data_IF_938356274202
#
_entry.id   IF_938356274202
#
_cell.length_a   1.000
_cell.length_b   1.000
_cell.length_c   1.000
_cell.angle_alpha   90.00
_cell.angle_beta   90.00
_cell.angle_gamma   90.00
#
_symmetry.space_group_name_H-M   'P 1'
#
loop_
_entity.id
_entity.type
_entity.pdbx_description
1 polymer ?
#
# COMPACT_ATOMS: atom_id res chain seq x y z
N UNK A 1 12.25 35.15 -16.29
CA UNK A 1 11.99 35.25 -15.06
C UNK A 1 11.10 34.13 -14.68
N UNK A 2 11.18 33.19 -15.22
CA UNK A 2 10.16 31.62 -15.27
C UNK A 2 11.03 30.92 -14.11
N UNK A 3 12.14 31.03 -14.06
CA UNK A 3 12.86 30.25 -12.93
C UNK A 3 12.61 30.74 -11.50
N UNK A 4 12.16 31.51 -11.03
CA UNK A 4 12.08 32.14 -9.75
C UNK A 4 10.80 31.27 -9.50
N UNK A 5 9.81 31.34 -10.49
CA UNK A 5 8.30 30.79 -10.36
C UNK A 5 7.94 29.07 -9.76
N UNK A 6 8.91 28.44 -10.39
CA UNK A 6 9.50 27.14 -9.98
C UNK A 6 10.34 26.90 -8.62
N UNK A 7 10.83 28.09 -8.50
CA UNK A 7 11.37 27.91 -7.12
C UNK A 7 11.02 27.81 -6.01
N UNK A 8 9.69 28.51 -5.54
CA UNK A 8 8.84 28.94 -5.28
C UNK A 8 7.96 27.43 -5.15
N UNK A 9 7.55 26.48 -6.19
CA UNK A 9 7.33 25.15 -5.93
C UNK A 9 8.31 23.99 -5.52
N UNK A 10 9.15 24.27 -5.04
CA UNK A 10 10.29 23.47 -4.38
C UNK A 10 10.44 23.63 -3.06
N UNK A 11 9.22 24.45 -2.31
CA UNK A 11 9.34 24.27 -0.78
C UNK A 11 9.64 22.59 -0.49
N UNK A 12 10.53 22.59 0.52
CA UNK A 12 10.78 21.56 1.04
C UNK A 12 9.34 20.99 2.15
N UNK A 13 8.25 20.80 2.36
CA UNK A 13 7.03 20.10 2.99
C UNK A 13 8.06 19.22 4.22
N UNK A 14 7.68 18.93 5.35
CA UNK A 14 7.75 17.74 6.13
C UNK A 14 6.95 16.96 5.17
N UNK A 15 7.65 15.52 4.99
CA UNK A 15 6.78 14.16 4.77
C UNK A 15 5.55 14.07 5.17
N UNK A 16 5.63 14.25 6.88
CA UNK A 16 4.18 13.76 7.45
C UNK A 16 3.27 14.76 6.66
N UNK A 17 3.09 16.04 6.45
CA UNK A 17 2.73 16.68 6.10
C UNK A 17 1.54 16.61 4.60
N UNK A 18 2.45 15.49 3.80
CA UNK A 18 2.33 14.85 2.64
C UNK A 18 1.36 13.31 2.69
N UNK A 19 1.89 13.33 3.67
CA UNK A 19 1.74 11.82 3.72
C UNK A 19 -0.13 11.70 4.48
N UNK A 20 -0.99 11.13 4.07
CA UNK A 20 -2.58 10.80 4.38
C UNK A 20 -2.45 10.34 5.72
N UNK A 21 -3.37 10.80 6.48
CA UNK A 21 -3.91 10.32 7.94
C UNK A 21 -3.92 8.87 8.09
N UNK A 22 -3.23 8.72 8.83
CA UNK A 22 -3.10 7.47 9.13
C UNK A 22 -4.21 7.15 10.77
N UNK A 23 -5.42 6.71 10.31
CA UNK A 23 -6.13 5.92 11.49
C UNK A 23 -5.47 6.10 13.16
N UNK A 24 -6.15 6.17 13.74
CA UNK A 24 -6.56 6.17 15.43
C UNK A 24 -6.62 4.78 15.60
N UNK A 25 -5.88 4.19 16.52
CA UNK A 25 -6.06 2.51 17.40
C UNK A 25 -7.60 2.32 17.53
N UNK A 26 -8.68 3.32 18.16
CA UNK A 26 -10.14 3.16 17.95
C UNK A 26 -10.52 3.44 16.61
N UNK A 27 -10.28 3.80 15.84
CA UNK A 27 -10.85 3.70 14.38
C UNK A 27 -10.15 2.19 13.85
N UNK A 28 -9.07 1.63 14.09
CA UNK A 28 -8.42 0.41 13.13
C UNK A 28 -9.41 -0.59 13.91
N UNK A 29 -9.37 -0.59 15.08
CA UNK A 29 -10.38 -1.67 16.19
C UNK A 29 -11.76 -1.82 15.37
N UNK A 30 -12.65 -0.73 15.70
CA UNK A 30 -13.64 -0.61 14.82
C UNK A 30 -14.12 -1.31 13.39
N UNK A 31 -12.66 -0.69 12.89
CA UNK A 31 -12.63 -1.18 11.25
C UNK A 31 -12.62 -2.41 11.23
N UNK A 32 -11.52 -3.25 11.87
CA UNK A 32 -11.83 -4.35 11.98
C UNK A 32 -12.75 -5.50 12.80
N UNK A 33 -13.72 -4.76 13.30
CA UNK A 33 -14.67 -5.44 14.13
C UNK A 33 -15.55 -5.30 12.41
N UNK A 34 -16.28 -4.43 12.15
CA UNK A 34 -16.80 -4.48 10.98
C UNK A 34 -16.62 -5.07 9.73
N UNK A 35 -15.36 -5.43 9.67
CA UNK A 35 -14.59 -6.12 8.41
C UNK A 35 -14.91 -7.67 8.62
N UNK A 36 -14.68 -8.03 10.02
CA UNK A 36 -15.25 -9.59 10.34
C UNK A 36 -16.64 -9.57 10.64
N UNK A 37 -17.20 -8.98 10.58
CA UNK A 37 -19.05 -8.73 10.86
C UNK A 37 -19.30 -9.01 9.38
N UNK A 38 -18.76 -8.32 8.60
CA UNK A 38 -18.99 -8.38 6.78
C UNK A 38 -18.47 -10.17 6.57
N UNK A 39 -17.26 -10.59 6.94
CA UNK A 39 -16.74 -12.11 6.84
C UNK A 39 -17.89 -13.03 7.81
N UNK A 40 -18.68 -12.88 8.71
CA UNK A 40 -19.39 -13.58 9.41
C UNK A 40 -20.61 -13.83 8.23
N UNK A 41 -21.34 -12.97 8.22
CA UNK A 41 -22.53 -12.75 8.11
C UNK A 41 -23.11 -12.81 6.15
N UNK A 42 -21.77 -12.19 5.51
CA UNK A 42 -22.04 -12.23 4.15
C UNK A 42 -21.35 -13.13 3.33
N UNK A 43 -22.23 -13.59 2.24
CA UNK A 43 -21.13 -14.41 1.34
C UNK A 43 -19.83 -14.20 0.89
N UNK A 44 -19.07 -14.77 0.24
CA UNK A 44 -18.10 -14.50 -0.28
C UNK A 44 -17.77 -13.06 -1.47
N UNK A 45 -18.70 -13.41 -2.05
CA UNK A 45 -19.30 -12.63 -3.40
C UNK A 45 -19.28 -10.96 -2.58
N UNK A 46 -20.07 -11.21 -1.85
CA UNK A 46 -20.77 -10.00 -1.44
C UNK A 46 -19.80 -9.53 -0.34
N UNK A 47 -19.10 -10.55 0.22
CA UNK A 47 -17.84 -9.59 1.38
C UNK A 47 -16.59 -9.10 -0.04
N UNK A 48 -16.71 -9.58 -0.81
CA UNK A 48 -15.67 -9.20 -1.98
C UNK A 48 -15.75 -7.83 -2.75
N UNK A 49 -17.38 -7.79 -3.21
CA UNK A 49 -17.51 -6.00 -3.34
C UNK A 49 -17.87 -5.13 -2.44
N UNK A 50 -17.98 -5.74 -1.22
CA UNK A 50 -17.78 -4.41 -0.21
C UNK A 50 -16.56 -4.05 -0.19
N UNK A 51 -15.46 -5.03 -0.29
CA UNK A 51 -13.94 -4.55 0.18
C UNK A 51 -14.00 -3.76 -0.83
N UNK A 52 -13.82 -4.27 -2.01
CA UNK A 52 -13.25 -3.55 -3.71
C UNK A 52 -13.96 -2.64 -3.99
N UNK A 53 -15.47 -2.38 -3.98
CA UNK A 53 -16.21 -1.60 -4.93
C UNK A 53 -15.61 -0.14 -5.03
N UNK A 54 -15.17 0.39 -3.87
CA UNK A 54 -14.45 1.62 -3.78
C UNK A 54 -13.45 2.17 -3.98
N UNK A 55 -12.16 0.69 -4.17
CA UNK A 55 -11.08 0.65 -4.82
C UNK A 55 -10.85 0.60 -6.48
N UNK A 56 -12.41 0.07 -6.84
CA UNK A 56 -12.51 0.10 -8.15
C UNK A 56 -12.31 1.58 -8.86
N UNK A 57 -13.24 2.69 -8.24
CA UNK A 57 -13.18 3.70 -8.62
C UNK A 57 -12.24 4.73 -8.37
N UNK A 58 -11.32 4.17 -7.21
CA UNK A 58 -10.13 4.65 -6.85
C UNK A 58 -9.00 4.34 -7.93
N UNK A 59 -9.20 3.52 -8.36
CA UNK A 59 -7.92 2.96 -9.42
C UNK A 59 -8.12 3.40 -11.09
N UNK A 60 -9.55 3.30 -11.54
CA UNK A 60 -9.74 4.06 -12.41
C UNK A 60 -8.92 5.34 -12.57
N UNK A 61 -9.05 6.10 -11.23
CA UNK A 61 -8.03 7.64 -11.79
C UNK A 61 -6.33 7.45 -11.78
N UNK A 62 -6.08 6.17 -11.57
CA UNK A 62 -4.74 5.83 -11.42
C UNK A 62 -4.45 5.25 -12.81
N UNK A 63 -5.37 4.37 -13.40
CA UNK A 63 -4.84 3.72 -14.30
C UNK A 63 -4.11 4.92 -15.53
N UNK A 64 -5.03 5.87 -15.87
CA UNK A 64 -4.21 7.22 -16.73
C UNK A 64 -2.80 7.65 -16.03
N UNK A 65 -1.99 6.71 -15.06
CA UNK A 65 -0.68 7.63 -14.78
C UNK A 65 -0.26 5.88 -14.11
N UNK A 66 -0.10 4.72 -15.46
CA UNK A 66 0.74 3.83 -15.71
C UNK A 66 1.42 3.04 -14.37
N UNK A 67 0.89 2.74 -13.35
CA UNK A 67 1.38 1.91 -12.07
C UNK A 67 1.01 1.15 -12.14
N UNK A 68 2.07 0.16 -12.80
CA UNK A 68 2.20 -1.55 -12.43
C UNK A 68 1.45 -1.98 -10.84
N UNK A 69 0.07 -2.21 -11.24
CA UNK A 69 -0.45 -3.36 -10.69
C UNK A 69 0.18 -4.91 -10.56
N UNK A 70 0.68 -5.34 -9.23
CA UNK A 70 1.43 -6.50 -9.48
C UNK A 70 -0.08 -7.34 -9.14
N UNK A 71 -0.10 -7.77 -10.75
CA UNK A 71 -1.10 -8.93 -10.77
C UNK A 71 -0.28 -10.38 -10.25
N UNK A 72 -0.71 -10.73 -9.00
CA UNK A 72 -0.12 -12.33 -8.25
C UNK A 72 -0.77 -13.41 -8.80
N UNK A 73 -1.25 -13.51 -10.28
CA UNK A 73 -1.76 -14.43 -10.80
C UNK A 73 -1.39 -14.81 -12.02
N UNK A 74 -0.37 -16.47 -12.15
CA UNK A 74 0.58 -16.70 -13.02
C UNK A 74 1.44 -17.26 -12.53
N UNK A 75 0.96 -18.38 -11.68
CA UNK A 75 1.08 -19.37 -12.27
C UNK A 75 2.67 -20.02 -13.52
N UNK A 76 3.44 -20.80 -12.90
CA UNK A 76 4.22 -21.82 -13.74
C UNK A 76 5.21 -21.23 -14.51
N UNK A 77 6.49 -20.64 -13.84
CA UNK A 77 8.12 -20.86 -14.62
C UNK A 77 9.16 -21.64 -13.70
N UNK A 78 9.86 -22.53 -14.21
CA UNK A 78 10.41 -23.52 -13.64
C UNK A 78 11.98 -23.06 -13.98
N UNK A 79 13.04 -23.46 -13.34
CA UNK A 79 14.09 -22.97 -13.67
C UNK A 79 14.90 -21.61 -13.53
N UNK A 80 15.86 -21.90 -12.53
CA UNK A 80 17.12 -22.04 -12.11
C UNK A 80 17.70 -20.74 -12.41
N UNK A 81 18.36 -19.76 -11.39
CA UNK A 81 18.95 -18.72 -11.36
C UNK A 81 19.12 -18.81 -9.78
N UNK A 82 20.56 -19.49 -9.38
CA UNK A 82 21.37 -19.11 -8.28
C UNK A 82 21.77 -17.75 -8.25
N UNK A 83 21.50 -17.00 -7.27
CA UNK A 83 22.44 -15.78 -6.62
C UNK A 83 21.23 -14.63 -6.71
N UNK A 84 21.47 -13.57 -5.83
CA UNK A 84 20.38 -12.23 -5.84
C UNK A 84 19.44 -11.90 -5.38
N UNK A 85 18.37 -13.45 -5.55
CA UNK A 85 16.93 -12.86 -5.55
C UNK A 85 16.13 -13.02 -3.92
N UNK A 86 16.19 -11.74 -3.63
CA UNK A 86 14.93 -11.42 -2.79
C UNK A 86 15.60 -11.29 -1.22
N UNK A 87 16.07 -10.21 -0.78
CA UNK A 87 16.50 -9.36 0.74
C UNK A 87 15.06 -9.29 0.85
N UNK A 88 13.96 -10.90 1.61
CA UNK A 88 13.03 -10.92 2.27
C UNK A 88 14.05 -9.94 3.87
N UNK A 89 14.03 -9.27 3.75
CA UNK A 89 14.11 -8.84 5.35
C UNK A 89 13.11 -9.77 5.75
N UNK A 90 13.80 -10.61 6.45
CA UNK A 90 13.79 -11.22 8.20
C UNK A 90 13.01 -10.26 8.90
N UNK A 91 11.95 -10.57 10.16
CA UNK A 91 11.79 -9.70 11.04
C UNK A 91 12.48 -8.59 11.91
N UNK A 92 13.59 -9.75 12.10
CA UNK A 92 14.68 -9.22 12.88
C UNK A 92 15.42 -8.13 11.90
N UNK A 93 15.69 -7.68 10.48
CA UNK A 93 16.17 -6.62 10.15
C UNK A 93 15.51 -5.43 10.74
N UNK A 94 14.11 -5.33 10.99
CA UNK A 94 13.04 -4.09 11.38
C UNK A 94 13.40 -3.70 12.93
N UNK A 95 14.87 -4.52 13.72
CA UNK A 95 14.55 -4.34 14.54
C UNK A 95 15.57 -3.20 15.08
N UNK A 96 15.11 -2.15 15.73
CA UNK A 96 15.73 -0.78 15.46
C UNK A 96 16.87 -0.96 16.69
N UNK A 97 17.01 -2.21 17.77
CA UNK A 97 18.15 -2.65 18.32
C UNK A 97 19.51 -2.86 17.85
N UNK A 98 19.45 -3.46 16.09
CA UNK A 98 20.39 -4.25 15.84
C UNK A 98 20.36 -2.80 14.80
N UNK A 99 20.06 -1.47 14.35
CA UNK A 99 20.26 0.06 13.83
C UNK A 99 21.72 0.23 14.47
N UNK A 100 22.93 -0.02 13.11
CA UNK A 100 24.24 1.22 14.05
C UNK A 100 23.96 2.87 14.41
N UNK A 101 24.65 3.32 15.57
CA UNK A 101 24.72 4.58 15.70
C UNK A 101 25.50 5.42 14.41
#
# INVERSE_FOLDING_TARGET
>A
MEVSKRMDMLERRSSIETEPMTLHLDQLENAREEALYVMKTKTMEEAMDIFTKETHEGLRASEERGGRCINLKDEEDDDDYEDERMMFMSPHAWDIHTAPF
#
